data_IF_004261106390
#
_entry.id   IF_004261106390
#
_cell.length_a   1.000
_cell.length_b   1.000
_cell.length_c   1.000
_cell.angle_alpha   90.00
_cell.angle_beta   90.00
_cell.angle_gamma   90.00
#
_symmetry.space_group_name_H-M   'P 1'
#
loop_
_entity.id
_entity.type
_entity.pdbx_description
1 polymer ?
#
# COMPACT_ATOMS: atom_id res chain seq x y z
N UNK A 1 2.53 -37.63 35.87
CA UNK A 1 4.12 -37.65 35.08
C UNK A 1 3.12 -37.65 33.44
N UNK A 2 2.88 -36.49 33.25
CA UNK A 2 1.61 -35.90 32.37
C UNK A 2 2.65 -35.19 31.21
N UNK A 3 2.42 -35.53 30.07
CA UNK A 3 3.68 -35.31 28.47
C UNK A 3 2.67 -34.04 27.92
N UNK A 4 3.04 -32.77 27.98
CA UNK A 4 2.63 -31.73 27.48
C UNK A 4 3.14 -31.90 25.67
N UNK A 5 2.42 -32.38 24.51
CA UNK A 5 2.84 -32.05 23.31
C UNK A 5 2.28 -30.57 22.78
N UNK A 6 3.27 -29.75 22.56
CA UNK A 6 2.73 -28.49 22.09
C UNK A 6 2.70 -28.94 20.55
N UNK A 7 1.85 -28.75 20.04
CA UNK A 7 1.72 -28.53 18.49
C UNK A 7 2.29 -26.86 18.08
N UNK A 8 3.24 -26.44 16.95
CA UNK A 8 3.08 -25.18 16.68
C UNK A 8 2.76 -25.34 15.35
N UNK A 9 2.02 -24.13 15.03
CA UNK A 9 2.02 -23.50 13.86
C UNK A 9 0.67 -24.12 12.73
N UNK A 10 -0.39 -23.96 13.22
CA UNK A 10 -1.37 -23.87 12.05
C UNK A 10 -2.53 -22.83 11.63
N UNK A 11 -1.88 -21.38 12.07
CA UNK A 11 -2.68 -20.03 11.14
C UNK A 11 -1.54 -19.27 10.38
N UNK A 12 -0.22 -19.74 10.41
CA UNK A 12 0.72 -19.44 8.77
C UNK A 12 0.35 -19.54 7.81
N UNK A 13 -0.68 -20.70 7.34
CA UNK A 13 -1.07 -20.52 6.24
C UNK A 13 -1.93 -20.52 5.07
N UNK A 14 -2.74 -19.78 5.95
CA UNK A 14 -4.27 -19.48 5.58
C UNK A 14 -4.06 -17.74 4.98
N UNK A 15 -2.94 -17.27 5.06
CA UNK A 15 -2.42 -15.61 4.72
C UNK A 15 -2.25 -15.90 3.72
N UNK A 16 -1.73 -16.47 2.84
CA UNK A 16 -0.40 -16.44 1.89
C UNK A 16 -1.54 -17.08 0.74
N UNK A 17 -2.92 -17.71 0.96
CA UNK A 17 -3.45 -18.34 0.31
C UNK A 17 -4.45 -17.21 -0.34
N UNK A 18 -5.18 -16.11 0.37
CA UNK A 18 -5.83 -15.15 -0.20
C UNK A 18 -5.08 -14.12 -1.33
N UNK A 19 -4.22 -14.56 -1.19
CA UNK A 19 -3.13 -12.88 -2.15
C UNK A 19 -3.30 -13.48 -3.68
N UNK A 20 -3.73 -14.85 -3.95
CA UNK A 20 -3.41 -15.39 -5.33
C UNK A 20 -4.87 -15.32 -6.30
N UNK A 21 -6.34 -14.62 -5.43
CA UNK A 21 -7.30 -14.34 -5.99
C UNK A 21 -8.07 -13.30 -6.67
N UNK A 22 -6.58 -12.41 -6.52
CA UNK A 22 -6.74 -10.92 -7.68
C UNK A 22 -5.65 -11.11 -8.78
N UNK A 23 -5.52 -12.55 -9.21
CA UNK A 23 -4.98 -12.45 -10.59
C UNK A 23 -6.29 -12.34 -12.04
N UNK A 24 -6.25 -10.52 -12.01
CA UNK A 24 -7.01 -10.32 -13.51
C UNK A 24 -5.83 -11.19 -14.50
N UNK A 25 -6.92 -11.30 -15.05
CA UNK A 25 -5.84 -12.19 -16.40
C UNK A 25 -5.11 -11.58 -17.79
N UNK A 26 -4.08 -11.83 -17.04
CA UNK A 26 -2.90 -11.30 -18.48
C UNK A 26 -3.63 -10.93 -19.48
N UNK A 27 -3.20 -10.12 -20.04
CA UNK A 27 -3.98 -9.50 -21.76
C UNK A 27 -2.36 -10.35 -22.50
N UNK A 28 -2.19 -11.78 -22.70
CA UNK A 28 -2.03 -12.38 -23.71
C UNK A 28 -1.62 -11.43 -25.35
N UNK A 29 -0.59 -10.85 -25.10
CA UNK A 29 -0.79 -10.33 -26.67
C UNK A 29 0.43 -11.30 -27.26
N UNK A 30 -0.10 -11.77 -28.61
CA UNK A 30 0.62 -12.99 -29.20
C UNK A 30 1.39 -11.76 -30.01
N UNK A 31 2.76 -12.19 -30.39
CA UNK A 31 3.68 -11.97 -31.25
C UNK A 31 4.41 -12.74 -31.87
N UNK A 32 3.72 -13.73 -33.11
CA UNK A 32 5.01 -14.46 -33.40
C UNK A 32 6.07 -14.15 -34.25
N UNK A 33 7.34 -13.90 -34.19
CA UNK A 33 8.35 -13.51 -35.00
C UNK A 33 9.90 -14.52 -34.72
N UNK A 34 10.03 -14.98 -35.35
CA UNK A 34 11.22 -16.23 -35.26
C UNK A 34 12.06 -15.90 -34.45
N UNK A 35 12.17 -17.66 -34.15
CA UNK A 35 13.31 -18.06 -33.63
C UNK A 35 14.69 -17.68 -33.95
N UNK A 36 15.42 -16.93 -33.38
CA UNK A 36 17.56 -16.69 -33.90
C UNK A 36 17.75 -16.79 -32.04
N UNK A 37 18.24 -18.04 -31.84
CA UNK A 37 19.33 -17.58 -30.87
C UNK A 37 20.21 -17.13 -30.64
N UNK A 38 20.00 -15.47 -29.30
CA UNK A 38 20.77 -14.41 -29.22
C UNK A 38 21.13 -14.82 -27.74
N UNK A 39 22.08 -14.66 -27.06
CA UNK A 39 22.03 -14.22 -25.74
C UNK A 39 21.84 -12.84 -25.72
N UNK A 40 21.11 -12.36 -26.02
CA UNK A 40 19.99 -10.92 -25.75
C UNK A 40 19.43 -10.60 -24.66
N UNK A 41 20.11 -9.72 -23.70
CA UNK A 41 19.20 -9.35 -22.42
C UNK A 41 17.87 -8.97 -22.81
N UNK A 42 16.87 -9.55 -23.40
CA UNK A 42 15.74 -9.04 -23.98
C UNK A 42 15.73 -7.99 -22.29
N UNK A 43 15.17 -6.67 -23.32
CA UNK A 43 15.24 -5.62 -22.09
C UNK A 43 14.04 -4.40 -22.84
N UNK A 44 13.31 -4.20 -21.97
CA UNK A 44 11.28 -3.65 -22.02
C UNK A 44 12.16 -2.21 -23.08
N UNK A 45 11.38 -2.58 -24.34
CA UNK A 45 11.25 -1.07 -24.81
C UNK A 45 10.94 0.20 -24.22
N UNK A 46 11.76 1.41 -24.40
CA UNK A 46 11.06 2.42 -23.45
C UNK A 46 9.85 2.64 -23.81
N UNK A 47 9.25 2.37 -24.66
CA UNK A 47 7.68 2.71 -24.03
C UNK A 47 6.98 1.62 -23.76
N UNK A 48 7.15 0.86 -23.67
CA UNK A 48 6.46 -0.06 -22.42
C UNK A 48 7.03 -0.56 -21.12
N UNK A 49 8.13 0.49 -21.05
CA UNK A 49 8.19 0.90 -19.50
C UNK A 49 7.52 2.37 -19.14
N UNK A 50 7.56 3.12 -19.79
CA UNK A 50 6.19 4.12 -20.17
C UNK A 50 5.19 4.27 -19.52
N UNK A 51 4.23 3.26 -20.42
CA UNK A 51 3.18 2.41 -20.20
C UNK A 51 2.86 1.76 -18.88
N UNK A 52 3.89 0.79 -18.57
CA UNK A 52 4.05 0.14 -17.09
C UNK A 52 4.08 1.47 -16.41
N UNK A 53 4.59 2.58 -15.83
CA UNK A 53 5.09 3.55 -15.29
C UNK A 53 3.69 4.58 -15.08
N UNK A 54 2.79 4.32 -16.29
CA UNK A 54 1.45 5.30 -16.23
C UNK A 54 0.51 3.89 -15.59
N UNK A 55 0.42 2.61 -15.75
CA UNK A 55 -0.22 1.91 -15.24
C UNK A 55 -0.30 1.65 -13.81
N UNK A 56 0.81 1.59 -13.30
CA UNK A 56 1.19 1.96 -11.71
C UNK A 56 1.34 3.42 -11.46
N UNK A 57 1.14 4.34 -11.94
CA UNK A 57 0.52 5.76 -11.71
C UNK A 57 -1.16 5.50 -11.27
N UNK A 58 -2.15 5.03 -11.78
CA UNK A 58 -3.40 4.46 -12.38
C UNK A 58 -3.56 3.44 -10.80
N UNK A 59 -2.55 2.88 -10.68
CA UNK A 59 -2.89 1.80 -9.48
C UNK A 59 -2.72 2.44 -8.25
N UNK A 60 -1.72 3.34 -8.34
CA UNK A 60 -1.20 4.47 -6.47
C UNK A 60 -2.19 5.29 -6.40
N UNK A 61 -2.94 5.95 -7.68
CA UNK A 61 -4.11 7.06 -7.58
C UNK A 61 -5.45 6.21 -7.22
N UNK A 62 -5.82 4.74 -7.18
CA UNK A 62 -6.74 4.38 -7.33
C UNK A 62 -6.96 3.70 -5.40
N UNK A 63 -5.72 3.17 -5.25
CA UNK A 63 -5.06 2.85 -3.73
C UNK A 63 -5.17 3.96 -2.79
N UNK A 64 -4.15 5.19 -3.34
CA UNK A 64 -4.45 6.03 -2.38
C UNK A 64 -6.31 6.85 -1.97
N UNK A 65 -6.96 6.76 -3.21
CA UNK A 65 -8.58 7.41 -2.80
C UNK A 65 -9.21 5.90 -1.95
N UNK A 66 -8.47 4.67 -1.67
CA UNK A 66 -9.18 3.88 -0.79
C UNK A 66 -8.75 4.15 0.07
N UNK A 67 -7.50 4.48 0.24
CA UNK A 67 -6.89 5.09 2.21
C UNK A 67 -7.75 6.13 2.52
N UNK A 68 -8.45 6.99 1.59
CA UNK A 68 -8.69 8.34 2.05
C UNK A 68 -7.33 9.51 1.91
N UNK A 69 -6.29 9.23 1.18
CA UNK A 69 -5.72 10.06 0.95
C UNK A 69 -5.85 10.79 0.01
N UNK A 70 -5.31 12.10 0.10
CA UNK A 70 -4.97 13.19 -1.40
C UNK A 70 -3.72 12.69 -1.71
N UNK A 71 -3.19 12.14 -2.78
CA UNK A 71 -1.94 12.19 -3.32
C UNK A 71 -1.46 13.71 -3.65
N UNK A 72 -0.09 14.29 -3.43
CA UNK A 72 0.47 15.58 -3.92
C UNK A 72 1.35 15.22 -5.02
N UNK A 73 2.46 14.50 -4.97
CA UNK A 73 3.28 14.22 -5.66
C UNK A 73 3.10 12.43 -5.99
N UNK A 74 3.93 12.19 -6.82
CA UNK A 74 4.38 10.72 -7.31
C UNK A 74 4.99 10.55 -8.29
N UNK A 75 7.02 9.56 -7.64
CA UNK A 75 8.13 9.35 -8.76
C UNK A 75 7.96 7.90 -8.91
N UNK A 76 7.79 7.48 -10.12
CA UNK A 76 8.21 6.28 -10.70
C UNK A 76 9.13 5.97 -11.57
N UNK A 77 10.36 5.74 -11.24
CA UNK A 77 11.90 5.33 -11.66
C UNK A 77 11.86 3.73 -11.58
N UNK A 78 12.05 3.47 -12.92
CA UNK A 78 12.42 1.83 -13.34
C UNK A 78 14.17 1.46 -12.34
N UNK A 79 14.34 0.75 -11.46
CA UNK A 79 15.39 0.18 -11.29
C UNK A 79 16.25 -0.88 -11.61
N UNK A 80 15.28 -1.70 -12.26
CA UNK A 80 16.16 -2.81 -13.00
C UNK A 80 15.50 -3.59 -13.71
N UNK A 81 15.98 -4.63 -14.56
CA UNK A 81 15.49 -5.52 -15.55
C UNK A 81 15.84 -6.51 -15.99
N UNK A 82 14.94 -7.69 -15.33
CA UNK A 82 15.67 -9.33 -15.92
C UNK A 82 14.68 -9.89 -16.84
N UNK A 83 15.60 -10.75 -17.65
CA UNK A 83 14.55 -11.67 -18.63
C UNK A 83 14.45 -13.06 -18.38
N UNK A 84 14.04 -13.34 -17.81
CA UNK A 84 14.21 -15.45 -17.57
C UNK A 84 13.27 -15.87 -18.48
N UNK A 85 13.82 -16.53 -19.75
CA UNK A 85 13.40 -16.86 -20.91
C UNK A 85 12.21 -16.49 -21.49
N UNK A 86 11.09 -16.34 -21.73
CA UNK A 86 9.86 -15.55 -22.21
C UNK A 86 9.36 -14.62 -21.65
N UNK A 87 9.99 -14.13 -20.41
CA UNK A 87 8.93 -13.91 -19.34
C UNK A 87 10.52 -12.52 -18.62
N UNK A 88 9.64 -10.92 -19.05
CA UNK A 88 10.59 -9.82 -18.50
C UNK A 88 10.08 -9.29 -17.33
N UNK A 89 10.71 -9.31 -16.69
CA UNK A 89 10.15 -8.35 -15.05
C UNK A 89 10.90 -6.64 -14.83
N UNK A 90 10.42 -6.45 -14.66
CA UNK A 90 10.94 -5.05 -13.99
C UNK A 90 10.42 -4.52 -12.68
N UNK A 91 11.89 -4.24 -12.01
CA UNK A 91 11.05 -3.31 -10.66
C UNK A 91 11.23 -1.90 -10.80
N UNK A 92 10.08 -1.14 -9.83
CA UNK A 92 9.81 0.32 -10.20
C UNK A 92 10.21 0.75 -8.48
N UNK A 93 10.97 1.75 -8.28
CA UNK A 93 10.89 2.66 -7.26
C UNK A 93 9.75 3.16 -7.42
N UNK A 94 8.69 3.68 -6.16
CA UNK A 94 8.23 4.52 -6.24
C UNK A 94 8.34 5.35 -5.23
N UNK A 95 7.85 6.64 -4.62
CA UNK A 95 7.85 7.25 -3.85
C UNK A 95 6.49 8.69 -4.23
N UNK A 96 6.10 8.36 -2.77
CA UNK A 96 4.34 9.12 -2.80
C UNK A 96 4.21 10.14 -1.75
N UNK A 97 4.46 11.31 -2.02
CA UNK A 97 3.66 12.59 -1.19
C UNK A 97 2.37 12.64 -1.13
N UNK A 98 2.05 12.35 0.30
CA UNK A 98 0.43 12.65 0.16
C UNK A 98 0.05 12.98 1.83
N UNK A 99 -1.33 13.28 1.43
CA UNK A 99 -1.81 14.09 2.80
C UNK A 99 -3.33 13.19 3.08
N UNK A 100 -3.45 13.31 4.56
CA UNK A 100 -5.37 13.02 4.12
C UNK A 100 -6.03 13.64 3.23
N UNK A 101 -7.17 12.93 2.67
CA UNK A 101 -8.19 13.70 2.09
C UNK A 101 -9.57 14.42 3.40
N UNK A 102 -9.38 15.25 4.43
CA UNK A 102 -9.88 15.77 5.31
C UNK A 102 -10.00 17.31 4.91
N UNK A 103 -10.94 18.18 4.59
CA UNK A 103 -11.44 19.49 4.65
C UNK A 103 -10.29 20.09 6.07
N UNK A 104 -10.82 19.34 6.90
CA UNK A 104 -10.28 19.95 8.27
C UNK A 104 -9.46 18.62 9.37
N UNK A 105 -8.38 18.86 9.97
CA UNK A 105 -8.31 17.70 10.94
C UNK A 105 -9.10 17.08 11.97
N UNK A 106 -10.06 17.84 12.24
CA UNK A 106 -11.53 17.51 13.06
C UNK A 106 -12.33 16.61 12.08
N UNK A 107 -12.84 16.60 10.91
CA UNK A 107 -13.31 15.54 10.27
C UNK A 107 -12.30 14.12 10.06
N UNK A 108 -11.08 14.09 10.17
CA UNK A 108 -10.58 12.30 10.54
C UNK A 108 -11.39 12.04 11.52
N UNK A 109 -11.93 10.63 11.11
CA UNK A 109 -12.60 9.85 11.92
C UNK A 109 -11.39 9.39 13.38
N UNK A 110 -10.63 9.24 13.38
CA UNK A 110 -9.56 8.97 14.67
C UNK A 110 -9.84 10.19 15.55
N UNK A 111 -9.67 11.82 15.05
CA UNK A 111 -9.76 12.67 15.71
C UNK A 111 -11.37 12.78 16.44
N UNK A 112 -12.27 12.87 15.07
CA UNK A 112 -13.70 12.89 15.39
C UNK A 112 -14.09 12.18 16.95
N UNK A 113 -13.98 10.26 16.53
CA UNK A 113 -14.03 9.93 17.50
C UNK A 113 -13.72 9.79 19.37
N UNK A 114 -11.90 10.34 19.25
CA UNK A 114 -11.52 10.68 20.25
C UNK A 114 -12.30 11.82 20.83
N UNK A 115 -12.75 12.95 20.33
CA UNK A 115 -13.56 14.35 20.60
C UNK A 115 -15.05 14.05 21.09
N UNK A 116 -15.72 12.77 20.28
CA UNK A 116 -16.80 11.95 20.86
C UNK A 116 -16.42 12.09 22.14
N UNK A 117 -15.24 10.89 22.00
CA UNK A 117 -15.30 10.20 23.59
C UNK A 117 -14.67 11.36 24.59
N UNK A 118 -14.00 12.43 24.37
CA UNK A 118 -13.65 13.04 25.11
C UNK A 118 -15.07 14.03 26.01
N UNK A 119 -15.58 14.39 24.94
CA UNK A 119 -17.59 14.86 25.11
C UNK A 119 -18.29 14.07 25.87
N UNK A 120 -18.30 12.47 25.95
CA UNK A 120 -18.93 12.41 26.98
C UNK A 120 -18.44 11.58 27.85
N UNK A 121 -16.88 11.47 28.05
CA UNK A 121 -16.42 11.18 29.50
C UNK A 121 -15.61 12.09 30.24
N UNK A 122 -15.78 13.08 29.75
CA UNK A 122 -14.69 13.77 30.35
C UNK A 122 -14.80 14.14 31.58
N UNK A 123 -16.29 14.04 32.37
CA UNK A 123 -16.55 14.11 34.19
C UNK A 123 -16.09 12.73 34.37
N UNK A 124 -15.63 11.69 33.92
CA UNK A 124 -15.22 10.32 34.41
C UNK A 124 -13.85 10.16 34.38
N UNK A 125 -13.40 10.67 33.75
CA UNK A 125 -11.99 11.03 33.41
C UNK A 125 -10.74 11.99 34.82
N UNK A 126 -9.81 11.18 35.42
CA UNK A 126 -8.88 12.23 35.92
C UNK A 126 -8.61 13.08 35.50
N UNK A 127 -8.28 14.56 35.77
CA UNK A 127 -6.89 15.76 35.44
C UNK A 127 -6.07 14.93 34.50
N UNK A 128 -5.04 14.12 35.02
CA UNK A 128 -4.19 13.67 34.31
C UNK A 128 -4.47 12.94 32.89
N UNK A 129 -5.28 11.99 33.21
CA UNK A 129 -6.09 11.24 31.69
C UNK A 129 -6.44 12.58 30.66
N UNK A 130 -7.44 13.58 31.22
CA UNK A 130 -8.00 14.56 30.74
C UNK A 130 -6.81 15.46 29.84
N UNK A 131 -5.76 15.93 30.36
CA UNK A 131 -4.62 16.67 30.22
C UNK A 131 -3.72 15.66 28.97
N UNK A 132 -3.60 14.41 29.41
CA UNK A 132 -3.07 13.54 28.07
C UNK A 132 -3.83 13.25 26.49
N UNK A 133 -5.01 13.56 27.03
CA UNK A 133 -6.27 13.02 25.55
C UNK A 133 -6.23 14.40 25.17
N UNK A 134 -5.99 15.33 25.92
CA UNK A 134 -6.19 16.69 24.83
C UNK A 134 -4.71 16.98 24.50
N UNK A 135 -3.89 16.41 24.85
CA UNK A 135 -2.19 16.70 24.47
C UNK A 135 -2.44 16.25 23.27
N UNK A 136 -2.80 14.74 23.37
CA UNK A 136 -3.06 13.81 21.79
C UNK A 136 -3.26 14.15 21.07
N UNK A 137 -4.47 14.76 20.86
CA UNK A 137 -5.81 15.66 20.32
C UNK A 137 -5.29 16.55 19.37
N UNK A 138 -4.42 17.20 20.28
CA UNK A 138 -3.35 18.52 19.64
C UNK A 138 -2.29 18.15 18.58
N UNK A 139 -1.51 17.08 19.38
CA UNK A 139 -0.46 16.10 18.66
C UNK A 139 -1.53 16.29 17.09
N UNK A 140 -2.66 14.81 17.04
CA UNK A 140 -3.04 15.33 15.84
C UNK A 140 -3.62 15.81 14.85
N UNK A 141 -4.05 16.90 15.23
CA UNK A 141 -4.27 18.68 14.35
C UNK A 141 -3.28 19.04 13.72
N UNK A 142 -2.19 19.40 14.37
CA UNK A 142 -0.73 19.64 13.94
C UNK A 142 -0.16 18.55 13.00
N UNK A 143 -0.68 17.59 12.92
CA UNK A 143 0.07 16.35 11.91
C UNK A 143 -0.43 15.77 10.75
N UNK A 144 -2.06 16.43 10.76
CA UNK A 144 -2.97 15.91 9.57
C UNK A 144 -3.30 17.07 9.15
#
# INVERSE_FOLDING_TARGET
MISYKRRPTGILAALVIMLLLFSIPMIAAFAAANTTSSNQKASLAPDVVKELQAQLGDYLKKDTDLRHWKLLDTKISLVSQESSGAEVSAVFHTEREYRLNYAKADDAPALKGRSAFMKNNAKKLSQKQLEAANKDIEIWRQEL
#
